data_IF_359971162944
#
_entry.id   IF_359971162944
#
_cell.length_a   1.000
_cell.length_b   1.000
_cell.length_c   1.000
_cell.angle_alpha   90.00
_cell.angle_beta   90.00
_cell.angle_gamma   90.00
#
_symmetry.space_group_name_H-M   'P 1'
#
loop_
_entity.id
_entity.type
_entity.pdbx_description
1 polymer ?
#
# COMPACT_ATOMS: atom_id res chain seq x y z
N UNK A 1 -29.04 -10.93 -2.18
CA UNK A 1 -29.41 -9.13 -2.15
C UNK A 1 -28.21 -8.43 -2.43
N UNK A 2 -26.73 -8.26 -2.82
CA UNK A 2 -25.49 -7.69 -2.79
C UNK A 2 -26.02 -6.34 -2.89
N UNK A 3 -25.69 -5.51 -1.70
CA UNK A 3 -26.17 -3.92 -2.30
C UNK A 3 -24.47 -3.59 -2.21
N UNK A 4 -24.52 -2.75 -3.20
CA UNK A 4 -23.72 -2.29 -4.20
C UNK A 4 -23.31 -1.11 -3.30
N UNK A 5 -22.09 -1.39 -2.76
CA UNK A 5 -21.27 -0.39 -1.86
C UNK A 5 -21.52 1.07 -2.52
N UNK A 6 -22.16 2.45 -2.15
CA UNK A 6 -22.02 3.65 -2.64
C UNK A 6 -20.64 4.20 -2.58
N UNK A 7 -20.07 4.25 -3.56
CA UNK A 7 -18.94 4.39 -3.87
C UNK A 7 -18.71 6.06 -3.47
N UNK A 8 -18.42 6.46 -2.38
CA UNK A 8 -18.44 7.91 -1.79
C UNK A 8 -17.63 8.60 -2.89
N UNK A 9 -18.25 9.47 -3.43
CA UNK A 9 -17.45 10.48 -4.29
C UNK A 9 -16.51 10.98 -3.59
N UNK A 10 -15.38 10.93 -3.56
CA UNK A 10 -14.41 12.27 -2.68
C UNK A 10 -14.27 13.54 -3.33
N UNK A 11 -14.19 14.41 -2.00
CA UNK A 11 -13.83 15.50 -3.03
C UNK A 11 -12.60 15.44 -3.57
N UNK A 12 -12.81 16.36 -4.56
CA UNK A 12 -11.07 16.39 -5.69
C UNK A 12 -10.55 17.05 -4.70
N UNK A 13 -8.85 16.41 -4.57
CA UNK A 13 -7.83 16.94 -3.82
C UNK A 13 -7.14 17.25 -5.65
N UNK A 14 -5.97 18.55 -5.11
CA UNK A 14 -4.79 18.78 -5.77
C UNK A 14 -3.69 17.90 -5.11
N UNK A 15 -2.68 17.54 -6.18
CA UNK A 15 -1.58 16.66 -5.68
C UNK A 15 -0.51 18.02 -5.51
N UNK A 16 -0.87 19.19 -6.20
CA UNK A 16 0.66 20.17 -6.04
C UNK A 16 0.50 20.84 -4.28
N UNK A 17 -1.26 20.37 -3.86
CA UNK A 17 -1.01 20.76 -2.45
C UNK A 17 -0.45 20.09 -1.63
N UNK A 18 0.23 18.71 -1.96
CA UNK A 18 0.85 17.92 -0.83
C UNK A 18 2.18 18.86 -0.51
N UNK A 19 2.60 18.69 0.86
CA UNK A 19 3.58 18.85 1.65
C UNK A 19 4.88 18.27 1.43
N UNK A 20 5.65 18.74 1.28
CA UNK A 20 7.04 18.38 1.44
C UNK A 20 7.61 18.36 3.14
N UNK A 21 8.65 17.38 3.88
CA UNK A 21 8.29 16.23 3.42
C UNK A 21 6.89 15.79 3.17
N UNK A 22 6.85 14.59 2.38
CA UNK A 22 5.38 14.01 2.22
C UNK A 22 4.67 13.38 3.61
N UNK A 23 3.32 13.70 3.71
CA UNK A 23 2.51 13.43 4.83
C UNK A 23 2.03 11.93 5.08
N UNK A 24 1.87 11.39 6.06
CA UNK A 24 1.03 9.95 5.71
C UNK A 24 0.04 10.61 6.78
N UNK A 25 -1.34 10.04 6.33
CA UNK A 25 -3.05 10.42 6.29
C UNK A 25 -3.28 9.11 6.91
N UNK A 26 -4.10 8.65 8.09
CA UNK A 26 -4.88 7.73 8.23
C UNK A 26 -6.47 7.67 7.07
N UNK A 27 -6.37 6.67 6.86
CA UNK A 27 -7.48 6.37 5.82
C UNK A 27 -8.74 6.13 6.54
N UNK A 28 -10.12 6.09 6.48
CA UNK A 28 -11.07 5.48 6.39
C UNK A 28 -11.55 4.41 5.89
N UNK A 29 -11.04 4.36 4.14
CA UNK A 29 -11.40 3.37 3.45
C UNK A 29 -11.10 1.80 3.37
N UNK A 30 -11.72 0.72 3.23
CA UNK A 30 -11.26 -0.48 2.66
C UNK A 30 -10.60 -0.76 1.83
N UNK A 31 -9.20 -0.75 2.20
CA UNK A 31 -8.36 -0.98 0.78
C UNK A 31 -8.02 -2.27 0.66
N UNK A 32 -8.00 -2.80 -0.53
CA UNK A 32 -7.87 -4.49 -1.11
C UNK A 32 -6.74 -4.52 -2.20
N UNK A 33 -5.53 -4.76 -2.01
CA UNK A 33 -4.95 -5.52 -3.03
C UNK A 33 -5.19 -6.93 -3.66
N UNK A 34 -5.74 -6.74 -5.29
CA UNK A 34 -6.11 -8.02 -5.82
C UNK A 34 -5.01 -8.32 -6.45
N UNK A 35 -4.65 -9.72 -6.85
CA UNK A 35 -4.06 -10.31 -7.82
C UNK A 35 -4.80 -9.97 -8.89
N UNK A 36 -4.26 -9.65 -10.19
CA UNK A 36 -5.29 -9.55 -11.39
C UNK A 36 -5.78 -11.01 -12.09
N UNK A 37 -5.17 -12.15 -11.66
CA UNK A 37 -5.55 -13.39 -12.06
C UNK A 37 -6.24 -14.06 -10.64
N UNK A 38 -7.64 -14.94 -10.81
CA UNK A 38 -7.40 -16.06 -9.60
C UNK A 38 -6.75 -17.15 -9.49
N UNK A 39 -6.84 -17.61 -8.45
CA UNK A 39 -6.06 -18.76 -8.24
C UNK A 39 -6.63 -20.15 -8.88
N UNK A 40 -6.00 -21.27 -8.93
CA UNK A 40 -6.43 -22.54 -9.63
C UNK A 40 -7.74 -22.89 -9.67
N UNK A 41 -8.79 -22.94 -8.25
CA UNK A 41 -10.20 -23.00 -8.05
C UNK A 41 -11.14 -22.02 -8.39
N UNK A 42 -10.51 -20.67 -9.26
CA UNK A 42 -11.33 -19.61 -9.69
C UNK A 42 -11.25 -18.90 -8.43
N UNK A 43 -11.05 -18.49 -7.62
CA UNK A 43 -11.18 -17.86 -6.02
C UNK A 43 -10.18 -16.46 -6.41
N UNK A 44 -10.44 -15.20 -5.62
CA UNK A 44 -9.86 -14.36 -5.65
C UNK A 44 -8.58 -14.10 -4.81
N UNK A 45 -7.33 -13.96 -5.18
CA UNK A 45 -6.10 -13.83 -4.59
C UNK A 45 -5.97 -12.77 -3.90
N UNK A 46 -6.10 -12.49 -2.89
CA UNK A 46 -6.16 -11.42 -1.84
C UNK A 46 -4.72 -10.91 -1.49
N UNK A 47 -3.96 -10.21 -1.89
CA UNK A 47 -2.71 -9.91 -1.34
C UNK A 47 -2.46 -9.01 -0.48
N UNK A 48 -3.53 -8.30 -0.19
CA UNK A 48 -3.86 -7.25 1.20
C UNK A 48 -5.12 -6.92 1.29
N UNK A 49 -5.62 -6.51 2.82
CA UNK A 49 -7.16 -6.36 3.02
C UNK A 49 -6.88 -5.58 4.06
N UNK A 50 -7.11 -4.76 4.20
CA UNK A 50 -6.98 -3.40 5.54
C UNK A 50 -8.29 -2.27 5.31
N UNK A 51 -8.46 -2.01 7.26
CA UNK A 51 -9.35 -1.03 7.31
C UNK A 51 -8.49 0.07 7.85
N UNK A 52 -7.11 0.04 8.42
CA UNK A 52 -6.40 0.75 8.97
C UNK A 52 -4.94 1.23 7.99
N UNK A 53 -5.57 1.54 6.94
CA UNK A 53 -4.09 1.97 6.13
C UNK A 53 -3.82 3.36 6.33
N UNK A 54 -2.74 3.60 5.55
CA UNK A 54 -2.12 5.06 5.78
C UNK A 54 -2.32 5.66 3.99
N UNK A 55 -2.36 6.87 3.64
CA UNK A 55 -1.95 7.80 2.83
C UNK A 55 -0.99 8.10 2.77
N UNK A 56 0.13 8.08 1.55
CA UNK A 56 0.97 9.04 1.32
C UNK A 56 0.92 10.19 0.79
N UNK A 57 1.07 10.93 0.77
CA UNK A 57 0.91 12.43 0.46
C UNK A 57 2.16 13.02 -0.20
N UNK A 58 2.66 12.64 -1.36
CA UNK A 58 3.72 13.56 -1.77
C UNK A 58 3.44 13.97 -2.62
N UNK A 59 3.68 15.28 -2.95
CA UNK A 59 3.76 16.43 -4.28
C UNK A 59 3.65 15.73 -5.50
N UNK A 60 2.75 16.34 -6.89
CA UNK A 60 3.11 15.61 -7.97
C UNK A 60 2.32 14.60 -8.43
N UNK A 61 2.35 13.70 -7.27
CA UNK A 61 1.97 11.92 -7.73
C UNK A 61 0.88 11.51 -7.09
N UNK A 62 -0.29 10.95 -7.81
CA UNK A 62 -1.45 10.26 -6.83
C UNK A 62 -1.32 9.84 -5.37
N UNK A 63 -1.69 9.51 -4.26
CA UNK A 63 -1.80 8.85 -3.32
C UNK A 63 -1.24 7.62 -3.30
N UNK A 64 -0.11 7.13 -3.12
CA UNK A 64 0.30 5.66 -2.67
C UNK A 64 -0.65 5.04 -0.80
N UNK A 65 -0.66 4.05 -1.38
CA UNK A 65 -1.81 3.54 0.43
C UNK A 65 -0.29 2.45 0.88
N UNK A 66 -0.01 2.50 2.22
CA UNK A 66 0.17 1.82 2.92
C UNK A 66 -0.52 0.81 3.26
N UNK A 67 -0.29 -0.25 3.56
CA UNK A 67 -1.25 -1.55 4.46
C UNK A 67 -0.15 -1.89 5.74
N UNK A 68 -1.11 -2.04 7.11
CA UNK A 68 -0.20 -2.97 8.07
C UNK A 68 0.21 -4.13 7.66
N UNK A 69 1.53 -4.26 8.11
CA UNK A 69 1.91 -5.73 7.55
C UNK A 69 1.17 -6.95 7.94
N UNK A 70 0.05 -7.28 9.40
CA UNK A 70 -0.37 -7.75 9.91
C UNK A 70 -1.44 -8.17 8.64
N UNK A 71 -1.91 -7.20 7.54
CA UNK A 71 -2.98 -6.94 6.99
C UNK A 71 -2.50 -7.60 5.30
N UNK A 72 -1.23 -8.11 5.23
CA UNK A 72 -0.53 -8.39 4.02
C UNK A 72 -0.34 -9.49 3.99
N UNK A 73 -0.88 -10.62 3.31
CA UNK A 73 -0.67 -12.07 2.98
C UNK A 73 0.77 -12.27 2.59
N UNK A 74 1.62 -12.23 4.00
CA UNK A 74 3.09 -12.28 3.50
C UNK A 74 3.37 -13.90 3.17
N UNK A 75 2.74 -14.88 3.69
CA UNK A 75 3.03 -15.79 2.30
C UNK A 75 3.16 -16.07 0.91
N UNK A 76 2.62 -14.71 0.54
CA UNK A 76 2.10 -14.74 -1.08
C UNK A 76 3.61 -13.79 -1.62
N UNK A 77 4.96 -13.51 -0.08
CA UNK A 77 5.63 -12.65 -0.78
C UNK A 77 6.94 -13.22 -0.63
N UNK A 78 7.80 -12.98 -1.51
CA UNK A 78 9.42 -13.91 -1.08
C UNK A 78 9.94 -12.14 -1.23
N UNK A 79 10.85 -12.35 -0.26
CA UNK A 79 12.09 -11.21 -0.19
C UNK A 79 12.92 -11.43 -1.66
N UNK A 80 13.02 -9.74 -1.94
CA UNK A 80 13.80 -9.52 -3.00
C UNK A 80 15.06 -8.65 -2.78
N UNK A 81 16.33 -8.88 -3.30
CA UNK A 81 17.82 -8.59 -2.59
C UNK A 81 17.70 -7.09 -3.32
N UNK A 82 16.63 -6.51 -3.79
CA UNK A 82 16.91 -4.81 -4.10
C UNK A 82 16.29 -4.33 -2.67
N UNK A 83 16.94 -3.14 -2.85
CA UNK A 83 16.60 -1.94 -1.84
C UNK A 83 17.06 -0.76 -2.61
N UNK A 84 15.69 0.50 -1.86
CA UNK A 84 16.20 1.71 -2.30
C UNK A 84 16.11 2.53 -0.57
N UNK A 85 16.70 3.63 -0.85
CA UNK A 85 16.55 4.63 -0.06
C UNK A 85 15.99 6.21 -0.70
N UNK A 86 15.88 6.94 0.44
CA UNK A 86 15.15 8.34 0.19
C UNK A 86 15.42 8.56 1.23
N UNK A 87 15.75 10.03 1.34
CA UNK A 87 15.79 10.95 2.66
C UNK A 87 14.70 11.52 3.71
N UNK A 88 13.59 11.21 3.24
CA UNK A 88 12.05 11.47 3.48
C UNK A 88 11.47 10.04 3.67
N UNK A 89 11.95 9.21 3.03
CA UNK A 89 10.98 7.78 3.41
C UNK A 89 11.59 6.82 3.61
N UNK A 90 13.23 7.13 4.28
CA UNK A 90 13.39 6.06 4.61
C UNK A 90 14.16 4.81 3.56
N UNK A 91 14.57 3.48 3.75
CA UNK A 91 14.98 2.24 3.47
C UNK A 91 13.55 2.01 2.87
N UNK A 92 13.56 1.37 1.58
CA UNK A 92 12.63 0.10 1.25
C UNK A 92 13.24 -1.00 0.31
N UNK A 93 12.48 -1.87 1.86
CA UNK A 93 12.86 -3.36 0.44
C UNK A 93 11.82 -4.16 -0.17
N UNK A 94 11.95 -4.34 -1.09
CA UNK A 94 10.95 -4.55 -2.17
C UNK A 94 11.37 -6.50 -2.31
N UNK A 95 9.67 -7.07 -2.54
CA UNK A 95 9.42 -8.21 -2.40
C UNK A 95 8.58 -8.79 -3.64
N UNK A 96 8.76 -9.92 -4.21
CA UNK A 96 8.32 -10.86 -5.63
C UNK A 96 6.74 -11.50 -5.16
N UNK A 97 6.02 -11.24 -5.69
CA UNK A 97 4.64 -11.76 -5.46
C UNK A 97 4.87 -13.73 -6.20
N UNK A 98 4.36 -14.17 -5.32
CA UNK A 98 4.40 -15.69 -5.63
C UNK A 98 2.75 -16.23 -6.06
N UNK A 99 2.51 -16.12 -6.93
CA UNK A 99 0.90 -16.96 -7.24
C UNK A 99 0.62 -18.08 -6.90
N UNK A 100 -0.67 -17.91 -6.21
CA UNK A 100 -0.85 -19.57 -5.35
C UNK A 100 -0.95 -20.74 -6.67
N UNK A 101 -1.40 -20.23 -7.99
CA UNK A 101 -1.67 -20.83 -8.89
C UNK A 101 -0.63 -21.47 -10.20
N UNK A 102 0.66 -20.74 -9.91
CA UNK A 102 1.82 -20.50 -10.94
C UNK A 102 3.13 -19.77 -9.97
N UNK A 103 3.93 -20.58 -10.05
CA UNK A 103 5.39 -20.73 -9.36
C UNK A 103 6.24 -19.12 -10.14
N UNK A 104 5.34 -18.76 -10.93
CA UNK A 104 5.94 -17.62 -11.82
C UNK A 104 5.40 -16.36 -11.03
N UNK A 105 7.08 -15.80 -10.27
CA UNK A 105 7.12 -14.63 -9.78
C UNK A 105 6.14 -13.55 -10.26
N UNK A 106 4.83 -13.02 -10.15
CA UNK A 106 4.89 -12.16 -10.42
C UNK A 106 5.35 -10.53 -10.10
N UNK A 107 6.30 -10.06 -10.70
CA UNK A 107 6.92 -8.75 -9.99
C UNK A 107 5.58 -8.11 -9.24
N UNK A 108 6.55 -8.25 -7.78
CA UNK A 108 5.55 -7.57 -6.48
C UNK A 108 5.98 -5.78 -6.76
N UNK A 109 4.60 -5.28 -6.22
CA UNK A 109 4.84 -4.42 -5.62
C UNK A 109 5.51 -3.40 -4.69
N UNK A 110 5.97 -2.46 -4.46
CA UNK A 110 6.55 -2.05 -3.43
C UNK A 110 5.62 -2.28 -2.16
N UNK A 111 6.41 -2.63 -1.34
CA UNK A 111 5.81 -2.40 0.18
C UNK A 111 7.19 -1.69 0.85
N UNK A 112 6.53 -0.24 1.23
CA UNK A 112 7.36 0.41 1.83
C UNK A 112 6.96 0.25 3.31
N UNK A 113 7.77 -0.89 4.17
CA UNK A 113 8.18 -0.78 5.17
C UNK A 113 8.84 0.30 5.86
N UNK A 114 8.74 1.43 6.21
CA UNK A 114 9.50 2.25 6.96
C UNK A 114 9.84 3.24 7.04
N UNK A 115 8.76 4.47 6.87
CA UNK A 115 8.44 5.88 7.37
C UNK A 115 8.58 5.84 9.21
N UNK A 116 9.24 6.14 9.61
CA UNK A 116 9.50 6.34 10.85
C UNK A 116 8.65 7.42 11.30
N UNK A 117 7.30 7.63 11.58
CA UNK A 117 6.61 8.64 12.24
C UNK A 117 7.63 9.75 13.05
N UNK A 118 7.85 10.73 12.37
CA UNK A 118 8.04 11.66 12.96
C UNK A 118 7.59 11.58 14.15
N UNK A 119 7.91 11.82 15.66
CA UNK A 119 7.47 11.95 16.92
C UNK A 119 6.98 13.72 16.52
N UNK A 120 5.89 14.00 17.13
CA UNK A 120 5.73 15.66 17.31
C UNK A 120 6.81 15.90 18.53
N UNK A 121 8.13 16.44 17.67
CA UNK A 121 8.67 17.36 18.64
C UNK A 121 7.74 19.07 18.66
N UNK A 122 6.68 19.03 19.80
CA UNK A 122 5.97 20.06 20.24
C UNK A 122 6.82 21.43 20.04
N UNK A 123 6.52 22.83 19.01
CA UNK A 123 6.14 23.95 19.08
C UNK A 123 6.64 24.08 20.47
N UNK A 124 7.64 24.13 21.14
CA UNK A 124 7.61 25.30 22.44
C UNK A 124 8.11 26.97 22.02
#
# INVERSE_FOLDING_TARGET
MSASSPHRKREPESVWDYPRPPALVPTTAHLRVLHAEPDANGQEVVVADTCKGLRVLEPSHPPTYYFPPEDVQMCLLHENPKQTFCEWKGHASYYDLVHPASNTASKAGRLDLQIPLRSEQGAG
#
